data_IF_155836760458
#
_entry.id   IF_155836760458
#
_cell.length_a   1.000
_cell.length_b   1.000
_cell.length_c   1.000
_cell.angle_alpha   90.00
_cell.angle_beta   90.00
_cell.angle_gamma   90.00
#
_symmetry.space_group_name_H-M   'P 1'
#
loop_
_entity.id
_entity.type
_entity.pdbx_description
1 polymer ?
#
# COMPACT_ATOMS: atom_id res chain seq x y z
N UNK A 1 6.73 13.64 11.92
CA UNK A 1 7.68 13.41 11.33
C UNK A 1 8.03 13.88 9.76
N UNK A 2 8.69 13.37 9.36
CA UNK A 2 9.07 14.15 7.93
C UNK A 2 9.27 12.58 6.86
N UNK A 3 7.87 12.80 6.65
CA UNK A 3 7.60 11.04 5.48
C UNK A 3 7.81 11.70 3.56
N UNK A 4 7.21 13.01 3.39
CA UNK A 4 8.07 13.48 2.25
C UNK A 4 9.33 12.67 1.20
N UNK A 5 9.15 11.73 0.50
CA UNK A 5 9.78 11.51 -0.21
C UNK A 5 10.61 10.44 0.30
N UNK A 6 10.51 9.82 1.14
CA UNK A 6 10.86 8.21 1.95
C UNK A 6 10.54 7.38 1.35
N UNK A 7 11.40 6.35 1.24
CA UNK A 7 11.09 4.73 0.80
C UNK A 7 10.47 4.12 1.74
N UNK A 8 9.05 3.69 1.85
CA UNK A 8 9.11 2.94 3.21
C UNK A 8 8.12 1.90 1.84
N UNK A 9 8.58 0.69 2.73
CA UNK A 9 7.92 -0.84 2.50
C UNK A 9 6.74 -0.87 3.58
N UNK A 10 5.59 -1.30 2.94
CA UNK A 10 4.66 -2.00 3.76
C UNK A 10 4.56 -3.68 3.58
N UNK A 11 4.60 -4.75 4.59
CA UNK A 11 4.22 -5.77 3.97
C UNK A 11 3.08 -6.15 5.06
N UNK A 12 2.10 -6.88 4.01
CA UNK A 12 1.10 -6.93 4.16
C UNK A 12 -0.08 -6.51 3.52
N UNK A 13 -0.97 -6.22 2.69
CA UNK A 13 -2.20 -5.45 2.60
C UNK A 13 -3.11 -5.71 3.32
N UNK A 14 -3.09 -7.17 3.46
CA UNK A 14 -4.33 -8.01 4.50
C UNK A 14 -5.87 -7.83 3.84
N UNK A 15 -6.37 -9.42 3.80
CA UNK A 15 -7.98 -8.91 3.53
C UNK A 15 -9.09 -8.29 4.80
N UNK A 16 -8.33 -8.45 5.67
CA UNK A 16 -8.77 -7.39 6.50
C UNK A 16 -8.86 -5.70 7.18
N UNK A 17 -7.98 -4.83 6.16
CA UNK A 17 -7.63 -3.50 5.78
C UNK A 17 -6.49 -3.23 6.78
N UNK A 18 -5.83 -3.68 7.22
CA UNK A 18 -4.72 -3.42 8.20
C UNK A 18 -3.83 -2.70 7.58
N UNK A 19 -2.73 -3.47 6.63
CA UNK A 19 -2.38 -2.79 5.33
C UNK A 19 -2.78 -1.44 5.04
N UNK A 20 -4.42 -1.52 4.18
CA UNK A 20 -4.92 0.00 3.54
C UNK A 20 -4.64 0.82 4.15
N UNK A 21 -5.11 0.53 5.80
CA UNK A 21 -4.93 2.14 6.13
C UNK A 21 -3.60 2.86 6.45
N UNK A 22 -2.95 1.85 6.89
CA UNK A 22 -1.06 2.16 6.84
C UNK A 22 -0.56 2.67 5.77
N UNK A 23 -1.04 2.15 4.75
CA UNK A 23 -0.50 2.81 3.26
C UNK A 23 -1.57 3.54 2.50
N UNK A 24 -2.61 3.83 2.68
CA UNK A 24 -3.16 5.11 2.75
C UNK A 24 -2.50 6.33 3.24
N UNK A 25 -2.50 5.90 4.91
CA UNK A 25 -1.89 7.34 5.73
C UNK A 25 -0.12 7.62 5.02
N UNK A 26 0.27 6.55 4.44
CA UNK A 26 1.78 6.66 4.41
C UNK A 26 2.10 7.46 3.02
N UNK A 27 0.95 7.17 2.41
CA UNK A 27 1.02 8.07 0.90
C UNK A 27 0.76 9.31 0.98
N UNK A 28 -0.41 10.08 1.80
CA UNK A 28 -0.99 10.75 2.30
C UNK A 28 0.36 11.79 2.85
N UNK A 29 0.96 11.38 3.77
CA UNK A 29 2.35 11.86 3.84
C UNK A 29 3.25 12.23 2.62
N UNK A 30 2.91 11.70 2.07
CA UNK A 30 3.93 11.89 0.39
C UNK A 30 4.98 11.07 0.26
N UNK A 31 5.01 9.97 1.25
CA UNK A 31 6.27 8.77 1.03
C UNK A 31 5.83 8.03 0.02
N UNK A 32 6.54 7.32 -0.72
CA UNK A 32 7.18 6.30 -1.54
C UNK A 32 7.06 4.78 -0.99
N UNK A 33 5.90 4.17 -1.43
CA UNK A 33 4.94 3.25 -0.64
C UNK A 33 5.55 2.25 -2.10
N UNK A 34 6.13 0.75 -0.87
CA UNK A 34 6.42 -0.29 -1.93
C UNK A 34 5.64 -1.08 -0.75
N UNK A 35 3.91 -1.31 -1.11
CA UNK A 35 3.60 -2.83 -0.62
C UNK A 35 3.51 -3.77 -1.24
N UNK A 36 3.76 -4.74 -0.30
CA UNK A 36 3.80 -6.24 -0.91
C UNK A 36 2.80 -6.95 0.27
N UNK A 37 2.19 -8.36 -0.85
CA UNK A 37 1.52 -8.96 -0.03
C UNK A 37 1.88 -10.51 -0.65
N UNK A 38 1.86 -11.76 0.27
CA UNK A 38 1.50 -12.73 -0.84
C UNK A 38 0.58 -13.36 -1.08
N UNK A 39 -0.75 -12.98 -1.11
CA UNK A 39 -1.70 -13.13 -2.09
C UNK A 39 -1.72 -12.61 -3.38
N UNK A 40 -2.26 -13.05 -4.17
CA UNK A 40 -2.31 -12.19 -5.49
C UNK A 40 -3.35 -11.08 -5.57
N UNK A 41 -3.47 -10.52 -6.61
CA UNK A 41 -4.16 -9.44 -6.58
C UNK A 41 -5.57 -9.57 -6.61
N UNK A 42 -6.22 -10.73 -7.42
CA UNK A 42 -7.47 -11.18 -7.61
C UNK A 42 -8.17 -11.32 -6.05
N UNK A 43 -6.98 -11.98 -5.18
CA UNK A 43 -7.48 -11.74 -3.95
C UNK A 43 -8.18 -10.67 -2.67
N UNK A 44 -7.40 -9.53 -3.73
CA UNK A 44 -7.35 -8.40 -2.87
C UNK A 44 -8.17 -7.47 -3.33
N UNK A 45 -8.51 -7.75 -4.31
CA UNK A 45 -9.50 -6.86 -5.33
C UNK A 45 -10.08 -5.63 -4.52
N UNK A 46 -10.79 -6.06 -3.88
CA UNK A 46 -11.17 -4.80 -2.90
C UNK A 46 -10.55 -4.16 -2.25
N UNK A 47 -9.45 -4.66 -1.36
CA UNK A 47 -8.13 -3.62 -0.93
C UNK A 47 -7.88 -2.88 -1.97
N UNK A 48 -7.28 -3.34 -2.93
CA UNK A 48 -6.30 -3.02 -4.29
C UNK A 48 -7.61 -1.69 -4.96
N UNK A 49 -8.99 -2.28 -5.18
CA UNK A 49 -9.56 -0.80 -5.52
C UNK A 49 -10.13 0.73 -4.42
N UNK A 50 -9.86 0.21 -3.11
CA UNK A 50 -9.85 1.27 -2.27
C UNK A 50 -8.83 1.81 -1.94
N UNK A 51 -7.81 1.03 -2.47
CA UNK A 51 -6.25 1.78 -2.57
C UNK A 51 -6.09 3.07 -3.35
N UNK A 52 -7.05 2.57 -4.47
CA UNK A 52 -6.86 3.19 -6.02
C UNK A 52 -5.29 3.50 -6.41
N UNK A 53 -5.59 4.24 -7.73
CA UNK A 53 -4.55 4.34 -8.16
C UNK A 53 -3.45 5.75 -7.73
N UNK A 54 -2.33 5.63 -7.51
CA UNK A 54 -1.01 7.11 -6.82
C UNK A 54 0.35 6.72 -7.39
N UNK A 55 0.94 7.81 -7.69
CA UNK A 55 1.64 8.10 -8.40
C UNK A 55 3.09 7.54 -7.42
N UNK A 56 2.91 7.82 -6.42
CA UNK A 56 3.96 6.97 -5.52
C UNK A 56 3.74 5.98 -4.65
N UNK A 57 2.84 5.11 -5.71
CA UNK A 57 2.64 3.64 -4.56
C UNK A 57 2.95 2.84 -5.77
N UNK A 58 3.84 1.75 -5.44
CA UNK A 58 4.26 0.38 -6.18
C UNK A 58 3.68 -0.84 -5.21
N UNK A 59 2.94 -2.20 -6.12
CA UNK A 59 2.45 -2.90 -5.09
C UNK A 59 3.26 -4.24 -6.06
N UNK A 60 3.39 -5.17 -5.36
CA UNK A 60 3.93 -6.43 -5.75
C UNK A 60 3.22 -7.59 -5.28
N UNK A 61 2.75 -8.55 -5.94
CA UNK A 61 2.22 -9.47 -5.59
C UNK A 61 2.91 -11.12 -5.13
N UNK A 62 2.86 -11.63 -4.45
CA UNK A 62 3.50 -12.89 -4.84
C UNK A 62 2.54 -14.45 -5.41
#
# INVERSE_FOLDING_TARGET
MKLLNKNVTVMGLGRFGGGLGVTRWLLDQGARVLLTDLANEDELTKQIKELGTHTNLQVVFG
#
